data_IF_029175997647
#
_entry.id   IF_029175997647
#
_cell.length_a   1.000
_cell.length_b   1.000
_cell.length_c   1.000
_cell.angle_alpha   90.00
_cell.angle_beta   90.00
_cell.angle_gamma   90.00
#
_symmetry.space_group_name_H-M   'P 1'
#
loop_
_entity.id
_entity.type
_entity.pdbx_description
1 polymer ?
#
# COMPACT_ATOMS: atom_id res chain seq x y z
N UNK A 1 -48.48 49.41 22.54
CA UNK A 1 -49.67 49.15 23.50
C UNK A 1 -50.35 49.42 22.64
N UNK A 2 -51.19 48.25 22.21
CA UNK A 2 -51.91 47.00 22.41
C UNK A 2 -53.19 46.78 21.71
N UNK A 3 -53.31 46.10 20.75
CA UNK A 3 -54.03 44.82 20.88
C UNK A 3 -55.55 45.18 20.97
N UNK A 4 -56.45 44.69 19.65
CA UNK A 4 -55.93 43.00 18.72
C UNK A 4 -57.54 42.48 18.23
N UNK A 5 -57.63 42.24 17.53
CA UNK A 5 -58.65 40.80 16.75
C UNK A 5 -59.46 41.27 15.99
N UNK A 6 -60.01 40.50 15.41
CA UNK A 6 -59.85 38.62 14.89
C UNK A 6 -60.24 38.83 13.29
N UNK A 7 -59.49 38.17 12.66
CA UNK A 7 -59.72 37.42 11.45
C UNK A 7 -59.59 36.55 11.10
N UNK A 8 -59.81 35.37 11.14
CA UNK A 8 -59.91 33.83 11.20
C UNK A 8 -59.46 33.59 9.38
N UNK A 9 -58.30 32.99 9.32
CA UNK A 9 -57.87 32.89 8.07
C UNK A 9 -57.46 31.53 7.69
N UNK A 10 -57.70 30.46 7.21
CA UNK A 10 -57.85 29.01 7.28
C UNK A 10 -56.46 28.56 6.65
N UNK A 11 -55.27 28.42 7.36
CA UNK A 11 -54.17 27.99 6.60
C UNK A 11 -53.78 26.39 6.41
N UNK A 12 -53.85 26.52 5.13
CA UNK A 12 -53.93 25.03 4.34
C UNK A 12 -52.50 24.73 4.53
N UNK A 13 -51.85 23.90 4.95
CA UNK A 13 -50.83 23.91 4.76
C UNK A 13 -50.65 22.57 3.74
N UNK A 14 -49.76 23.49 2.45
CA UNK A 14 -48.95 22.80 1.40
C UNK A 14 -47.58 22.40 1.79
N UNK A 15 -47.64 21.34 1.33
CA UNK A 15 -46.04 20.28 1.80
C UNK A 15 -45.83 21.27 0.56
N UNK A 16 -44.14 21.59 0.88
CA UNK A 16 -43.11 21.83 -0.17
C UNK A 16 -42.95 20.83 -0.70
N UNK A 17 -42.97 19.87 -1.81
CA UNK A 17 -42.05 19.04 -2.49
C UNK A 17 -40.79 19.76 -3.38
N UNK A 18 -39.55 19.67 -2.87
CA UNK A 18 -38.14 19.99 -4.02
C UNK A 18 -38.01 18.79 -4.52
N UNK A 19 -38.60 18.78 -5.74
CA UNK A 19 -38.17 17.77 -7.15
C UNK A 19 -36.93 19.10 -7.77
N UNK A 20 -36.27 18.24 -8.28
CA UNK A 20 -35.02 18.49 -9.07
C UNK A 20 -34.81 17.49 -9.88
N UNK A 21 -34.01 17.31 -11.31
CA UNK A 21 -34.26 16.91 -12.02
C UNK A 21 -32.60 17.16 -12.83
N UNK A 22 -31.66 16.79 -11.44
CA UNK A 22 -30.26 16.12 -11.47
C UNK A 22 -30.23 14.99 -11.84
N UNK A 23 -30.99 14.01 -11.99
CA UNK A 23 -30.45 12.69 -12.04
C UNK A 23 -30.67 12.51 -13.76
N UNK A 24 -29.88 11.83 -14.17
CA UNK A 24 -29.85 11.08 -15.20
C UNK A 24 -29.60 9.60 -15.28
N UNK A 25 -30.06 8.91 -16.24
CA UNK A 25 -30.26 7.47 -16.26
C UNK A 25 -28.88 6.69 -16.95
N UNK A 26 -28.68 5.56 -16.47
CA UNK A 26 -27.00 4.94 -16.91
C UNK A 26 -26.94 4.98 -18.14
N UNK A 27 -26.09 5.17 -19.10
CA UNK A 27 -25.77 5.35 -20.53
C UNK A 27 -25.87 3.88 -20.83
N UNK A 28 -25.92 2.56 -20.58
CA UNK A 28 -26.25 1.36 -21.04
C UNK A 28 -28.17 0.53 -20.99
N UNK A 29 -28.91 1.84 -20.60
CA UNK A 29 -30.38 1.51 -20.55
C UNK A 29 -30.49 2.13 -21.78
N UNK A 30 -31.90 1.25 -22.36
CA UNK A 30 -32.14 1.22 -23.90
C UNK A 30 -34.06 0.64 -23.97
N UNK A 31 -34.29 0.51 -24.75
CA UNK A 31 -35.83 0.82 -25.39
C UNK A 31 -36.82 1.53 -24.36
N UNK A 32 -37.68 1.25 -23.71
CA UNK A 32 -38.99 2.01 -23.14
C UNK A 32 -38.32 2.81 -22.29
N UNK A 33 -37.41 2.65 -21.26
CA UNK A 33 -36.71 3.95 -20.62
C UNK A 33 -35.99 4.49 -20.81
N UNK A 34 -35.02 4.43 -22.34
CA UNK A 34 -34.01 5.44 -22.69
C UNK A 34 -34.62 6.87 -22.71
N UNK A 35 -36.05 7.12 -22.97
CA UNK A 35 -36.52 8.70 -22.67
C UNK A 35 -37.33 8.65 -21.60
N UNK A 36 -36.87 8.02 -20.51
CA UNK A 36 -37.43 8.32 -19.14
C UNK A 36 -36.88 9.79 -18.43
N UNK A 37 -37.31 10.20 -17.72
CA UNK A 37 -36.93 11.66 -17.61
C UNK A 37 -36.59 11.26 -15.76
N UNK A 38 -35.15 11.49 -15.06
CA UNK A 38 -35.37 11.25 -13.54
C UNK A 38 -35.39 12.41 -12.79
N UNK A 39 -35.99 12.12 -11.99
CA UNK A 39 -36.18 13.24 -10.66
C UNK A 39 -35.99 12.50 -9.50
N UNK A 40 -35.34 13.74 -8.62
CA UNK A 40 -34.61 13.60 -7.58
C UNK A 40 -35.79 14.26 -6.44
N UNK A 41 -36.13 13.42 -5.60
CA UNK A 41 -37.24 13.49 -4.60
C UNK A 41 -36.97 13.42 -3.58
N UNK A 42 -36.88 14.43 -2.46
CA UNK A 42 -37.39 14.31 -1.18
C UNK A 42 -38.11 13.68 -0.39
N UNK A 43 -38.09 12.71 0.25
CA UNK A 43 -39.35 12.03 0.62
C UNK A 43 -39.55 11.55 2.44
N UNK A 44 -39.92 11.94 2.78
CA UNK A 44 -40.52 10.91 4.23
C UNK A 44 -41.45 9.78 4.32
N UNK A 45 -41.53 9.39 3.31
CA UNK A 45 -42.04 8.00 3.33
C UNK A 45 -41.26 7.15 1.83
N UNK A 46 -40.60 7.22 1.94
CA UNK A 46 -39.53 6.22 0.61
C UNK A 46 -40.56 5.66 -0.04
N UNK A 47 -40.62 4.59 0.75
CA UNK A 47 -41.54 3.11 0.70
C UNK A 47 -42.50 3.68 -0.29
N UNK A 48 -43.74 4.58 0.45
CA UNK A 48 -44.71 4.61 -0.38
C UNK A 48 -44.54 5.33 -1.44
N UNK A 49 -43.61 6.09 -1.95
CA UNK A 49 -43.12 6.95 -3.05
C UNK A 49 -42.48 5.94 -4.06
N UNK A 50 -42.04 5.09 -3.73
CA UNK A 50 -40.92 4.33 -4.41
C UNK A 50 -42.24 3.34 -5.11
N UNK A 51 -43.25 3.01 -4.43
CA UNK A 51 -44.34 1.81 -4.71
C UNK A 51 -44.82 2.41 -6.05
N UNK A 52 -45.02 4.06 -5.60
CA UNK A 52 -46.33 4.35 -7.00
C UNK A 52 -45.48 5.31 -7.65
N UNK A 53 -44.29 5.48 -7.77
CA UNK A 53 -43.13 5.84 -8.83
C UNK A 53 -42.91 4.49 -9.82
N UNK A 54 -43.05 3.37 -9.13
CA UNK A 54 -42.40 2.00 -9.97
C UNK A 54 -43.87 1.65 -10.46
N UNK A 55 -45.12 1.90 -10.23
CA UNK A 55 -46.77 1.64 -10.86
C UNK A 55 -46.66 2.58 -11.59
N UNK A 56 -46.19 3.81 -11.71
CA UNK A 56 -46.29 4.74 -12.70
C UNK A 56 -45.60 4.89 -13.59
N UNK A 57 -44.12 4.27 -13.75
CA UNK A 57 -43.05 3.77 -14.81
C UNK A 57 -43.83 2.60 -15.74
N UNK A 58 -44.41 2.00 -14.99
CA UNK A 58 -44.78 0.50 -15.24
C UNK A 58 -45.91 0.80 -16.38
N UNK A 59 -46.71 1.38 -15.96
CA UNK A 59 -48.18 2.01 -16.61
C UNK A 59 -47.73 2.79 -17.75
N UNK A 60 -47.26 3.92 -17.33
CA UNK A 60 -47.13 5.16 -18.27
C UNK A 60 -45.49 4.82 -19.21
N UNK A 61 -44.88 4.28 -18.68
CA UNK A 61 -43.14 4.20 -19.15
C UNK A 61 -43.20 3.04 -19.78
N UNK A 62 -44.54 2.14 -20.10
CA UNK A 62 -44.28 1.01 -21.26
C UNK A 62 -43.80 -0.08 -21.18
N UNK A 63 -43.52 -0.59 -20.09
CA UNK A 63 -42.91 -1.84 -19.27
C UNK A 63 -43.97 -3.18 -19.33
N UNK A 64 -43.83 -3.83 -20.43
CA UNK A 64 -44.73 -4.81 -20.62
C UNK A 64 -43.60 -6.38 -20.13
N UNK A 65 -42.64 -6.41 -20.82
CA UNK A 65 -42.37 -7.92 -20.45
C UNK A 65 -41.18 -7.99 -19.40
N UNK A 66 -40.23 -9.43 -19.54
CA UNK A 66 -39.72 -9.54 -18.15
C UNK A 66 -38.27 -8.48 -18.53
N UNK A 67 -37.54 -8.70 -19.66
CA UNK A 67 -36.54 -8.06 -19.80
C UNK A 67 -36.73 -6.55 -19.55
N UNK A 68 -37.77 -5.52 -19.87
CA UNK A 68 -37.98 -4.21 -19.65
C UNK A 68 -38.06 -4.44 -17.71
N UNK A 69 -38.68 -5.28 -17.82
CA UNK A 69 -39.08 -5.00 -15.67
C UNK A 69 -37.82 -5.19 -14.89
N UNK A 70 -36.54 -6.09 -15.28
CA UNK A 70 -35.26 -6.09 -14.84
C UNK A 70 -34.38 -4.90 -15.20
N UNK A 71 -34.96 -4.43 -16.62
CA UNK A 71 -33.98 -3.23 -17.06
C UNK A 71 -34.43 -1.65 -15.42
N UNK A 72 -35.66 -1.87 -15.53
CA UNK A 72 -36.56 -1.09 -14.32
C UNK A 72 -35.99 -0.68 -13.36
N UNK A 73 -36.30 -2.19 -13.03
CA UNK A 73 -35.17 -2.89 -11.22
C UNK A 73 -33.83 -2.12 -11.07
N UNK A 74 -32.97 -2.20 -12.36
CA UNK A 74 -31.79 -2.28 -12.54
C UNK A 74 -31.88 -0.20 -12.74
N UNK A 75 -32.51 0.29 -12.89
CA UNK A 75 -32.39 1.59 -12.66
C UNK A 75 -32.59 2.45 -11.26
N UNK A 76 -33.42 1.70 -11.00
CA UNK A 76 -34.06 2.28 -9.15
C UNK A 76 -32.93 2.15 -8.46
N UNK A 77 -32.07 0.81 -8.86
CA UNK A 77 -30.97 0.42 -8.00
C UNK A 77 -29.65 1.35 -7.75
N UNK A 78 -29.30 1.88 -9.38
CA UNK A 78 -28.39 2.76 -9.42
C UNK A 78 -28.76 3.76 -9.31
N UNK A 79 -29.85 4.18 -9.53
CA UNK A 79 -30.28 6.21 -8.98
C UNK A 79 -30.44 6.01 -7.68
N UNK A 80 -30.32 5.15 -6.49
CA UNK A 80 -30.25 5.42 -5.80
C UNK A 80 -29.65 5.33 -4.48
N UNK A 81 -29.46 5.97 -3.33
CA UNK A 81 -28.15 5.65 -2.42
C UNK A 81 -28.49 4.02 -1.14
N UNK A 82 -27.13 3.87 -1.30
CA UNK A 82 -27.61 2.09 -0.75
C UNK A 82 -28.21 2.34 0.44
N UNK A 83 -28.62 3.16 1.32
CA UNK A 83 -29.58 2.95 2.73
C UNK A 83 -30.96 3.15 2.54
N UNK A 84 -31.04 3.66 0.79
CA UNK A 84 -33.14 3.28 0.81
C UNK A 84 -32.66 1.84 -0.09
N UNK A 85 -32.47 1.19 -0.50
CA UNK A 85 -32.48 -0.09 -1.47
C UNK A 85 -33.36 -0.96 -0.18
N UNK A 86 -33.14 -0.92 0.58
CA UNK A 86 -34.91 -1.73 1.45
C UNK A 86 -35.83 -1.21 0.86
N UNK A 87 -36.80 -0.27 1.03
CA UNK A 87 -37.82 0.58 0.46
C UNK A 87 -37.89 -0.11 -0.92
N UNK A 88 -36.60 0.29 -1.67
CA UNK A 88 -37.11 -0.85 -3.05
C UNK A 88 -37.12 -1.88 -3.57
N UNK A 89 -35.91 -2.38 -2.77
CA UNK A 89 -36.69 -4.14 -2.69
C UNK A 89 -37.90 -4.36 -1.84
N UNK A 90 -38.77 -3.50 -1.44
CA UNK A 90 -39.87 -3.74 -0.56
C UNK A 90 -40.96 -3.11 -1.47
N UNK A 91 -40.70 -2.37 -1.93
CA UNK A 91 -41.73 -1.50 -3.08
C UNK A 91 -41.99 -2.79 -4.64
N UNK A 92 -40.99 -3.21 -4.87
CA UNK A 92 -41.36 -4.29 -5.99
C UNK A 92 -42.08 -5.50 -5.20
N UNK A 93 -41.30 -5.79 -4.10
CA UNK A 93 -41.85 -7.31 -3.73
C UNK A 93 -43.48 -6.56 -2.52
N UNK A 94 -44.01 -5.88 -3.29
CA UNK A 94 -45.40 -5.68 -2.40
C UNK A 94 -46.21 -6.51 -3.32
N UNK A 95 -47.32 -7.21 -2.15
CA UNK A 95 -48.63 -7.75 -2.98
C UNK A 95 -48.70 -7.70 -4.23
N UNK A 96 -49.01 -6.01 -4.49
CA UNK A 96 -49.26 -5.62 -5.92
C UNK A 96 -48.68 -5.68 -6.82
N UNK A 97 -47.19 -5.87 -6.73
CA UNK A 97 -46.42 -6.38 -7.89
C UNK A 97 -46.25 -7.47 -7.99
N UNK A 98 -46.18 -8.22 -7.57
CA UNK A 98 -46.06 -9.23 -6.86
C UNK A 98 -47.27 -10.70 -7.74
N UNK A 99 -48.23 -9.72 -7.80
CA UNK A 99 -50.12 -10.28 -8.43
C UNK A 99 -49.55 -10.36 -9.70
N UNK A 100 -49.24 -9.10 -10.52
CA UNK A 100 -49.19 -8.82 -11.10
C UNK A 100 -47.95 -9.39 -12.20
N UNK A 101 -47.27 -9.79 -11.88
CA UNK A 101 -46.28 -10.91 -12.34
C UNK A 101 -45.18 -11.43 -11.11
N UNK A 102 -45.38 -12.71 -10.92
CA UNK A 102 -44.68 -13.82 -9.76
C UNK A 102 -43.05 -13.86 -10.18
N UNK A 103 -42.80 -13.79 -11.15
CA UNK A 103 -40.82 -13.66 -11.46
C UNK A 103 -40.15 -12.17 -10.75
N UNK A 104 -41.11 -10.86 -10.29
CA UNK A 104 -40.77 -9.84 -9.93
C UNK A 104 -39.23 -10.64 -8.55
N UNK A 105 -40.11 -11.26 -8.15
CA UNK A 105 -38.64 -11.70 -6.96
C UNK A 105 -37.49 -12.10 -7.49
N UNK A 106 -37.59 -12.84 -8.41
CA UNK A 106 -36.50 -13.73 -8.94
C UNK A 106 -35.53 -12.28 -9.72
N UNK A 107 -36.21 -11.58 -10.29
CA UNK A 107 -35.61 -10.53 -10.72
C UNK A 107 -34.93 -9.37 -10.00
N UNK A 108 -36.04 -9.25 -9.05
CA UNK A 108 -34.94 -8.19 -7.42
C UNK A 108 -33.58 -8.82 -7.15
N UNK A 109 -33.66 -10.27 -6.83
CA UNK A 109 -33.12 -11.01 -6.42
C UNK A 109 -31.60 -11.29 -7.35
N UNK A 110 -31.91 -11.40 -8.50
CA UNK A 110 -30.47 -11.41 -9.42
C UNK A 110 -30.25 -9.73 -9.90
N UNK A 111 -31.08 -8.41 -10.62
CA UNK A 111 -30.95 -7.11 -10.17
C UNK A 111 -29.45 -7.00 -8.94
N UNK A 112 -30.22 -6.98 -7.64
CA UNK A 112 -29.08 -7.45 -6.52
C UNK A 112 -28.10 -7.68 -6.40
N UNK A 113 -27.96 -8.85 -6.75
CA UNK A 113 -26.55 -9.59 -6.91
C UNK A 113 -25.69 -9.15 -8.14
N UNK A 114 -26.31 -8.97 -9.20
CA UNK A 114 -25.36 -8.67 -10.78
C UNK A 114 -25.27 -6.78 -10.12
N UNK A 115 -26.46 -5.66 -9.51
CA UNK A 115 -25.41 -5.01 -9.24
C UNK A 115 -24.21 -4.68 -8.18
N UNK A 116 -24.52 -5.78 -7.03
CA UNK A 116 -23.37 -5.95 -6.03
C UNK A 116 -22.46 -6.26 -6.73
N UNK A 117 -22.09 -7.19 -8.10
CA UNK A 117 -21.14 -7.28 -8.41
C UNK A 117 -20.54 -6.71 -9.02
N UNK A 118 -21.24 -5.82 -9.87
CA UNK A 118 -21.29 -4.53 -10.31
C UNK A 118 -20.18 -3.72 -9.68
N UNK A 119 -20.93 -3.16 -8.38
CA UNK A 119 -20.52 -2.32 -7.56
C UNK A 119 -19.11 -2.69 -6.98
N UNK A 120 -18.86 -4.51 -6.60
CA UNK A 120 -17.64 -4.79 -6.17
C UNK A 120 -16.67 -4.55 -7.66
N UNK A 121 -16.85 -4.94 -8.30
CA UNK A 121 -16.30 -4.88 -9.45
C UNK A 121 -15.35 -3.36 -9.73
N UNK A 122 -16.57 -2.52 -9.63
CA UNK A 122 -16.37 -0.65 -10.19
C UNK A 122 -15.41 -0.45 -8.64
N UNK A 123 -15.85 -0.93 -7.25
CA UNK A 123 -14.77 -0.37 -6.38
C UNK A 123 -13.27 -1.02 -6.40
N UNK A 124 -12.90 -2.18 -6.85
CA UNK A 124 -12.02 -3.17 -7.45
C UNK A 124 -11.30 -1.99 -8.56
N UNK A 125 -11.87 -1.78 -9.26
CA UNK A 125 -11.52 -1.09 -10.72
C UNK A 125 -10.87 0.82 -10.01
N UNK A 126 -11.56 1.06 -9.59
CA UNK A 126 -11.19 2.51 -8.26
C UNK A 126 -10.20 2.26 -7.36
N UNK A 127 -10.18 1.43 -6.91
CA UNK A 127 -8.77 0.80 -5.31
C UNK A 127 -7.49 0.72 -6.49
N UNK A 128 -7.70 -0.14 -7.61
CA UNK A 128 -6.51 -0.61 -9.07
C UNK A 128 -6.40 0.92 -9.67
N UNK A 129 -6.85 1.44 -9.71
CA UNK A 129 -6.80 2.87 -10.63
C UNK A 129 -5.79 3.54 -9.40
N UNK A 130 -6.73 4.11 -8.43
CA UNK A 130 -5.16 4.43 -6.72
C UNK A 130 -4.38 4.25 -6.90
N UNK A 131 -4.13 3.13 -6.55
CA UNK A 131 -2.91 2.29 -6.26
C UNK A 131 -1.77 2.29 -7.81
N UNK A 132 -2.58 2.65 -8.79
CA UNK A 132 -1.87 2.61 -10.15
C UNK A 132 -1.04 4.04 -10.47
N UNK A 133 -2.17 4.53 -9.79
CA UNK A 133 -1.52 6.07 -10.22
C UNK A 133 0.39 6.82 -9.85
N UNK A 134 0.55 7.62 -10.43
CA UNK A 134 2.31 7.51 -10.57
C UNK A 134 2.00 9.47 -9.82
N UNK A 135 1.29 10.13 -10.86
CA UNK A 135 1.26 11.52 -10.80
C UNK A 135 0.13 11.92 -10.37
N UNK A 136 -0.38 12.31 -8.95
CA UNK A 136 -1.44 13.15 -8.83
C UNK A 136 -1.08 15.04 -9.50
N UNK A 137 -2.12 15.89 -10.28
CA UNK A 137 -2.00 16.74 -10.52
C UNK A 137 -2.99 17.61 -10.24
N UNK A 138 -2.95 18.72 -9.44
CA UNK A 138 -3.92 19.41 -8.85
C UNK A 138 -4.66 20.47 -10.37
N UNK A 139 -6.24 20.31 -9.61
CA UNK A 139 -6.72 21.10 -11.23
C UNK A 139 -7.59 22.45 -10.31
N UNK A 140 -7.40 23.55 -10.83
CA UNK A 140 -7.56 24.99 -10.37
C UNK A 140 -9.49 24.44 -9.92
N UNK A 141 -9.75 25.10 -8.92
CA UNK A 141 -11.39 24.67 -9.00
C UNK A 141 -11.93 25.98 -8.39
N UNK A 142 -13.17 26.38 -8.59
CA UNK A 142 -14.19 27.57 -8.15
C UNK A 142 -14.84 27.38 -7.28
N UNK A 143 -14.98 25.96 -6.65
CA UNK A 143 -15.60 25.87 -5.08
C UNK A 143 -14.58 25.65 -4.15
N UNK A 144 -13.69 26.82 -3.77
CA UNK A 144 -12.74 27.00 -2.48
C UNK A 144 -13.28 26.32 -1.30
N UNK A 145 -14.33 26.23 -0.96
CA UNK A 145 -15.00 26.08 0.60
C UNK A 145 -15.56 24.18 0.34
N UNK A 146 -15.96 24.05 -0.84
CA UNK A 146 -16.05 22.35 -0.29
C UNK A 146 -15.00 21.44 -1.00
N UNK A 147 -14.39 22.27 -1.93
CA UNK A 147 -13.29 21.58 -3.01
C UNK A 147 -11.81 22.32 -3.11
N UNK A 148 -11.00 22.96 -2.35
CA UNK A 148 -9.98 23.78 -2.31
C UNK A 148 -8.81 22.84 -2.99
N UNK A 149 -8.90 21.58 -2.87
CA UNK A 149 -8.03 20.90 -3.20
C UNK A 149 -8.51 19.89 -4.36
N UNK A 150 -8.81 20.22 -5.85
CA UNK A 150 -9.14 19.06 -6.40
C UNK A 150 -7.97 18.26 -7.13
N UNK A 151 -8.02 17.24 -7.14
CA UNK A 151 -6.90 16.11 -7.59
C UNK A 151 -7.58 14.96 -8.85
N UNK A 152 -6.69 14.78 -9.59
CA UNK A 152 -7.22 13.58 -10.50
C UNK A 152 -5.72 13.19 -10.99
N UNK A 153 -5.61 11.75 -11.12
CA UNK A 153 -4.67 10.88 -11.54
C UNK A 153 -4.49 11.26 -13.05
N UNK A 154 -2.98 11.93 -13.61
CA UNK A 154 -2.57 11.93 -14.54
C UNK A 154 -1.70 10.87 -15.48
N UNK A 155 -1.09 10.20 -14.72
CA UNK A 155 -0.33 9.33 -15.10
C UNK A 155 -0.67 8.36 -14.24
N UNK A 156 -0.87 6.53 -14.84
CA UNK A 156 -0.61 5.49 -14.50
C UNK A 156 0.28 4.51 -15.35
N UNK A 157 1.22 3.86 -14.31
CA UNK A 157 1.83 2.54 -14.99
C UNK A 157 1.40 1.76 -16.48
N UNK A 158 1.89 1.34 -16.64
CA UNK A 158 1.53 0.47 -18.15
C UNK A 158 1.16 -1.06 -17.46
N UNK A 159 0.36 -0.99 -16.38
CA UNK A 159 0.02 -2.47 -16.07
C UNK A 159 1.19 -3.50 -15.14
N UNK A 160 0.66 -4.03 -14.39
CA UNK A 160 1.09 -5.30 -14.12
C UNK A 160 2.59 -6.13 -14.52
N UNK A 161 3.25 -7.21 -14.87
CA UNK A 161 3.84 -7.94 -15.08
C UNK A 161 3.05 -9.46 -15.28
N UNK A 162 3.98 -10.36 -15.86
CA UNK A 162 3.14 -11.57 -15.60
C UNK A 162 3.31 -12.24 -14.31
N UNK A 163 2.97 -12.94 -13.85
CA UNK A 163 3.16 -13.17 -12.25
C UNK A 163 4.22 -14.17 -11.86
N UNK A 164 4.50 -14.76 -13.03
CA UNK A 164 6.04 -15.86 -12.90
C UNK A 164 7.17 -14.60 -12.75
N UNK A 165 7.07 -12.83 -13.09
CA UNK A 165 8.64 -12.26 -12.44
C UNK A 165 8.22 -12.29 -11.23
N UNK A 166 6.91 -11.50 -10.80
CA UNK A 166 6.30 -11.89 -8.66
C UNK A 166 7.23 -13.17 -8.22
N UNK A 167 6.71 -14.09 -8.90
CA UNK A 167 7.34 -15.69 -8.49
C UNK A 167 8.72 -15.93 -8.20
N UNK A 168 9.85 -15.31 -9.25
CA UNK A 168 10.71 -15.25 -9.37
C UNK A 168 11.33 -14.43 -8.21
N UNK A 169 11.14 -13.03 -7.99
CA UNK A 169 11.19 -12.36 -7.23
C UNK A 169 11.13 -12.44 -5.55
N UNK A 170 9.88 -13.45 -5.37
CA UNK A 170 9.65 -14.19 -4.06
C UNK A 170 10.77 -14.94 -4.20
N UNK A 171 10.86 -15.77 -4.64
CA UNK A 171 12.05 -17.05 -4.56
C UNK A 171 13.32 -16.15 -4.19
N UNK A 172 13.75 -15.24 -4.92
CA UNK A 172 15.19 -14.23 -4.57
C UNK A 172 15.05 -14.00 -3.36
N UNK A 173 14.04 -13.77 -2.74
CA UNK A 173 13.61 -12.75 -1.56
C UNK A 173 14.18 -14.01 -0.85
N UNK A 174 13.18 -14.82 -0.58
CA UNK A 174 13.50 -15.89 0.24
C UNK A 174 14.43 -16.30 0.58
N UNK A 175 15.50 -16.87 -0.87
CA UNK A 175 16.93 -17.44 -0.77
C UNK A 175 17.93 -16.49 -0.51
N UNK A 176 17.38 -15.47 -0.74
CA UNK A 176 18.83 -13.84 0.30
C UNK A 176 18.33 -14.26 1.94
N UNK A 177 17.23 -14.27 2.21
CA UNK A 177 16.93 -14.49 3.98
C UNK A 177 17.60 -15.69 4.20
N UNK A 178 17.33 -16.94 3.50
CA UNK A 178 18.03 -17.72 4.11
C UNK A 178 19.31 -17.82 4.11
N UNK A 179 19.59 -17.35 2.94
CA UNK A 179 21.23 -16.97 2.97
C UNK A 179 22.00 -16.68 3.93
N UNK A 180 21.41 -14.89 3.95
CA UNK A 180 21.79 -14.18 5.07
C UNK A 180 21.41 -15.09 6.93
N UNK A 181 20.51 -15.53 6.70
CA UNK A 181 20.59 -16.88 8.42
C UNK A 181 21.54 -17.75 8.38
N UNK A 182 21.65 -18.55 7.66
CA UNK A 182 22.72 -19.66 7.17
C UNK A 182 23.93 -19.08 7.24
N UNK A 183 24.36 -18.24 7.02
CA UNK A 183 25.95 -17.46 6.67
C UNK A 183 25.71 -17.26 8.29
N UNK A 184 25.23 -16.34 8.41
CA UNK A 184 24.62 -15.65 10.43
C UNK A 184 24.96 -17.13 11.68
N UNK A 185 24.46 -17.88 11.38
CA UNK A 185 24.37 -19.46 11.53
C UNK A 185 26.05 -20.12 11.77
N UNK A 186 26.39 -20.02 10.57
CA UNK A 186 27.43 -20.32 10.21
C UNK A 186 28.74 -20.16 10.88
N UNK A 187 28.70 -18.87 11.06
CA UNK A 187 30.11 -18.01 11.58
C UNK A 187 29.61 -18.54 13.17
N UNK A 188 28.52 -18.21 14.15
CA UNK A 188 27.86 -18.63 15.26
C UNK A 188 28.51 -20.08 15.71
N UNK A 189 28.20 -20.90 14.70
CA UNK A 189 29.09 -22.62 15.14
C UNK A 189 30.54 -22.74 14.52
N UNK A 190 31.11 -22.08 13.74
CA UNK A 190 32.17 -22.13 13.12
C UNK A 190 33.59 -21.84 14.97
N UNK A 191 33.13 -20.44 15.60
CA UNK A 191 33.69 -20.35 16.09
C UNK A 191 33.81 -21.39 17.66
N UNK A 192 32.49 -22.18 17.90
CA UNK A 192 32.80 -23.45 18.57
C UNK A 192 34.19 -24.44 18.28
N UNK A 193 33.85 -24.32 17.12
CA UNK A 193 34.81 -25.98 16.41
C UNK A 193 36.26 -24.74 16.08
N UNK A 194 36.92 -25.44 16.68
CA UNK A 194 38.74 -24.25 16.71
C UNK A 194 38.78 -25.30 15.19
N UNK A 195 38.30 -25.53 13.86
CA UNK A 195 39.06 -25.97 12.87
C UNK A 195 38.28 -24.77 11.96
N UNK A 196 39.02 -23.93 11.43
CA UNK A 196 39.62 -23.49 10.05
C UNK A 196 39.19 -24.31 8.49
N UNK A 197 37.85 -24.27 8.07
CA UNK A 197 37.57 -24.88 6.70
C UNK A 197 37.98 -23.97 5.73
N UNK A 198 39.15 -24.03 4.97
CA UNK A 198 39.48 -23.38 3.60
C UNK A 198 38.55 -23.41 2.65
N UNK A 199 37.42 -23.88 2.66
CA UNK A 199 36.63 -24.27 1.64
C UNK A 199 35.17 -22.89 1.36
N UNK A 200 35.63 -22.43 0.45
CA UNK A 200 34.59 -21.54 -0.14
C UNK A 200 34.39 -19.80 -0.08
N UNK A 201 35.26 -19.00 0.06
CA UNK A 201 35.64 -17.50 0.59
C UNK A 201 34.45 -17.19 -0.59
N UNK A 202 34.85 -17.40 -2.43
CA UNK A 202 34.50 -16.66 -2.98
C UNK A 202 32.66 -16.84 -3.25
N UNK A 203 32.72 -18.53 -3.00
CA UNK A 203 31.12 -18.53 -3.25
C UNK A 203 30.11 -18.12 -2.25
N UNK A 204 30.91 -17.87 -1.18
CA UNK A 204 29.64 -17.26 0.18
C UNK A 204 29.15 -15.88 -0.34
N UNK A 205 29.89 -15.27 -0.95
CA UNK A 205 29.54 -13.65 -1.52
C UNK A 205 28.66 -13.36 -2.27
N UNK A 206 28.62 -14.47 -3.41
CA UNK A 206 27.37 -13.99 -4.53
C UNK A 206 26.33 -14.33 -4.50
N UNK A 207 25.82 -14.97 -2.91
CA UNK A 207 24.78 -15.58 -2.51
C UNK A 207 24.23 -14.73 -0.82
N UNK A 208 24.99 -13.65 -1.24
CA UNK A 208 24.13 -12.21 -0.33
C UNK A 208 23.71 -11.29 -0.84
N UNK A 209 23.17 -10.77 0.05
CA UNK A 209 22.06 -9.71 -0.77
C UNK A 209 22.80 -8.22 -0.85
N UNK A 210 23.90 -8.34 -0.05
CA UNK A 210 24.72 -7.09 -0.87
C UNK A 210 26.00 -7.34 -1.57
N UNK A 211 25.70 -8.64 -2.21
CA UNK A 211 27.41 -9.35 -3.26
C UNK A 211 27.03 -8.69 -4.31
N UNK A 212 28.18 -8.34 -5.24
CA UNK A 212 28.33 -8.19 -6.64
C UNK A 212 27.29 -8.75 -7.52
N UNK A 213 26.62 -9.69 -7.52
CA UNK A 213 25.54 -9.92 -8.05
C UNK A 213 23.83 -9.51 -7.89
N UNK A 214 23.55 -10.00 -6.58
CA UNK A 214 22.40 -9.92 -5.63
C UNK A 214 22.06 -8.68 -5.51
N UNK A 215 22.98 -7.78 -5.55
CA UNK A 215 22.76 -6.19 -5.10
C UNK A 215 22.00 -5.45 -6.42
N UNK A 216 22.72 -5.49 -7.93
CA UNK A 216 22.25 -5.31 -9.05
C UNK A 216 20.79 -5.64 -9.14
N UNK A 217 20.73 -6.79 -9.05
CA UNK A 217 19.37 -7.51 -9.33
C UNK A 217 18.10 -6.91 -8.18
N UNK A 218 18.87 -6.53 -7.07
CA UNK A 218 17.64 -5.90 -6.05
C UNK A 218 17.33 -4.80 -6.52
N UNK A 219 18.18 -3.51 -7.18
CA UNK A 219 18.34 -2.44 -7.90
C UNK A 219 17.37 -2.62 -8.97
N UNK A 220 17.52 -3.43 -10.11
CA UNK A 220 16.58 -3.89 -10.90
C UNK A 220 15.48 -4.06 -10.82
N UNK A 221 15.40 -4.87 -9.72
CA UNK A 221 14.23 -5.19 -9.07
C UNK A 221 13.22 -4.31 -8.65
N UNK A 222 13.73 -2.94 -7.82
CA UNK A 222 13.47 -1.89 -7.62
C UNK A 222 12.97 -0.80 -8.45
N UNK A 223 13.78 -0.83 -9.72
CA UNK A 223 13.95 0.25 -11.13
C UNK A 223 12.54 -0.82 -11.65
N UNK A 224 12.02 -1.52 -11.85
CA UNK A 224 11.05 -1.50 -12.33
C UNK A 224 9.47 -2.41 -11.47
N UNK A 225 9.89 -2.13 -10.25
CA UNK A 225 9.32 -2.39 -8.96
C UNK A 225 7.41 -1.87 -8.81
N UNK A 226 7.26 -0.94 -9.55
CA UNK A 226 5.77 -0.24 -9.75
C UNK A 226 4.82 -1.68 -10.30
N UNK A 227 5.28 -1.80 -11.50
CA UNK A 227 4.68 -3.22 -11.93
C UNK A 227 4.85 -4.49 -11.22
N UNK A 228 5.27 -4.52 -10.35
CA UNK A 228 5.75 -6.23 -9.31
C UNK A 228 4.94 -5.87 -8.51
N UNK A 229 3.26 -6.51 -8.36
CA UNK A 229 2.32 -5.86 -7.38
C UNK A 229 1.10 -7.23 -7.79
N UNK A 230 1.33 -8.26 -8.09
CA UNK A 230 0.74 -9.09 -7.92
C UNK A 230 0.65 -10.11 -6.49
N UNK A 231 1.99 -11.25 -6.57
CA UNK A 231 2.06 -11.93 -5.65
C UNK A 231 3.00 -11.73 -4.60
N UNK A 232 4.19 -10.71 -5.10
CA UNK A 232 5.09 -9.93 -3.80
C UNK A 232 5.07 -8.20 -4.45
N UNK A 233 3.99 -7.66 -3.78
CA UNK A 233 3.57 -6.36 -3.50
C UNK A 233 4.80 -5.76 -3.20
N UNK A 234 5.74 -5.12 -4.27
CA UNK A 234 7.21 -4.54 -3.84
C UNK A 234 6.65 -2.93 -2.60
N UNK A 235 5.64 -2.48 -3.08
CA UNK A 235 4.79 -1.59 -1.76
C UNK A 235 5.06 -1.91 -0.90
N UNK A 236 4.72 -3.14 -0.35
CA UNK A 236 4.78 -3.84 1.46
C UNK A 236 6.36 -4.91 1.82
N UNK A 237 6.82 -5.40 0.57
CA UNK A 237 7.93 -6.08 0.97
C UNK A 237 9.55 -5.23 0.80
N UNK A 238 9.38 -4.06 -0.80
CA UNK A 238 10.77 -3.88 -0.81
C UNK A 238 11.17 -3.29 0.96
N UNK A 239 10.89 -2.67 1.46
CA UNK A 239 11.44 -1.88 2.37
C UNK A 239 11.95 -3.00 3.59
N UNK A 240 11.43 -4.41 3.67
CA UNK A 240 12.36 -5.80 4.19
C UNK A 240 13.10 -5.95 3.41
N UNK A 241 13.48 -6.31 1.96
CA UNK A 241 14.25 -6.78 1.22
C UNK A 241 15.50 -5.45 1.33
N UNK A 242 15.21 -4.14 1.03
CA UNK A 242 16.27 -3.09 1.10
C UNK A 242 17.08 -3.13 2.69
N UNK A 243 16.09 -3.64 3.77
CA UNK A 243 16.53 -3.99 4.96
C UNK A 243 17.77 -5.27 5.45
N UNK A 244 17.07 -6.01 4.37
CA UNK A 244 18.29 -7.34 4.04
C UNK A 244 19.62 -7.32 3.47
N UNK A 245 19.68 -6.48 2.18
CA UNK A 245 19.98 -5.83 2.22
C UNK A 245 21.43 -4.85 2.85
N UNK A 246 21.14 -4.19 3.55
CA UNK A 246 21.55 -3.40 4.93
C UNK A 246 21.96 -4.12 6.08
N UNK A 247 21.21 -5.46 6.44
CA UNK A 247 22.08 -6.26 7.18
C UNK A 247 23.43 -6.68 6.96
N UNK A 248 22.96 -7.43 5.39
CA UNK A 248 24.34 -8.12 4.86
C UNK A 248 25.63 -7.07 4.47
N UNK A 249 25.29 -6.26 4.47
CA UNK A 249 26.48 -4.97 4.06
C UNK A 249 26.91 -4.76 5.13
N UNK A 250 26.36 -4.46 6.55
CA UNK A 250 26.89 -4.08 7.90
C UNK A 250 27.82 -5.62 8.24
N UNK A 251 26.67 -6.72 8.24
CA UNK A 251 27.15 -8.23 8.66
C UNK A 251 28.30 -8.73 8.70
N UNK A 252 28.21 -8.30 7.35
CA UNK A 252 29.44 -9.23 6.33
C UNK A 252 30.71 -8.60 5.64
N UNK A 253 31.46 -8.79 5.84
CA UNK A 253 32.81 -7.78 5.39
C UNK A 253 32.97 -8.16 4.04
N UNK A 254 33.89 -7.32 2.93
CA UNK A 254 34.33 -7.60 2.10
C UNK A 254 35.71 -8.22 2.18
N UNK A 255 36.59 -9.11 1.62
CA UNK A 255 37.49 -9.90 1.82
C UNK A 255 37.96 -9.72 0.22
N UNK A 256 38.82 -8.58 0.13
CA UNK A 256 39.32 -8.85 -0.84
C UNK A 256 41.19 -8.62 -0.90
N UNK A 257 42.26 -9.19 -1.46
CA UNK A 257 43.38 -9.48 -1.02
C UNK A 257 44.30 -7.85 -1.57
N UNK A 258 43.90 -7.19 -2.02
CA UNK A 258 44.49 -5.93 -2.44
C UNK A 258 44.14 -5.14 -2.57
N UNK A 259 43.64 -3.86 -1.07
CA UNK A 259 43.24 -2.54 -1.16
C UNK A 259 42.44 -1.38 -2.37
N UNK A 260 42.69 -2.00 -3.70
CA UNK A 260 42.11 -1.14 -4.52
C UNK A 260 41.27 -1.84 -4.72
N UNK A 261 41.11 -3.41 -5.19
CA UNK A 261 39.75 -3.86 -5.28
C UNK A 261 39.12 -4.20 -4.06
N UNK A 262 39.47 -4.25 -3.13
CA UNK A 262 38.50 -3.97 -1.81
C UNK A 262 38.12 -2.34 -1.86
N UNK A 263 38.60 -1.30 -2.42
CA UNK A 263 37.98 -0.04 -2.32
C UNK A 263 36.63 -0.07 -3.71
N UNK A 264 36.97 -0.81 -4.61
CA UNK A 264 36.38 -0.37 -6.00
C UNK A 264 34.82 -1.23 -5.57
N UNK A 265 34.73 -2.59 -4.85
CA UNK A 265 33.66 -3.56 -4.53
C UNK A 265 32.58 -2.74 -3.12
N UNK A 266 33.37 -1.97 -2.39
CA UNK A 266 33.03 -1.66 -1.27
C UNK A 266 32.52 0.24 -1.80
N UNK A 267 32.56 0.40 -2.53
CA UNK A 267 32.37 1.56 -3.24
C UNK A 267 30.85 1.44 -4.17
N UNK A 268 30.87 0.41 -4.50
CA UNK A 268 30.34 -0.13 -5.29
C UNK A 268 28.73 -0.72 -5.14
N UNK A 269 29.21 -1.38 -3.82
CA UNK A 269 27.91 -1.82 -2.41
C UNK A 269 27.16 -0.58 -1.49
N UNK A 270 28.35 0.64 -1.83
CA UNK A 270 27.34 1.62 -1.25
C UNK A 270 26.67 2.32 -2.23
N UNK A 271 27.26 2.47 -3.50
CA UNK A 271 26.62 3.15 -4.76
C UNK A 271 25.01 2.34 -4.90
N UNK A 272 25.35 1.10 -5.09
CA UNK A 272 24.07 -0.16 -5.20
C UNK A 272 23.18 0.01 -4.24
N UNK A 273 23.49 0.21 -2.60
CA UNK A 273 22.71 0.77 -1.86
C UNK A 273 22.28 2.06 -2.09
N UNK A 274 22.16 3.19 -2.45
CA UNK A 274 21.54 4.56 -2.32
C UNK A 274 20.97 4.22 -3.84
N UNK A 275 21.11 4.07 -4.74
CA UNK A 275 20.61 3.66 -5.89
C UNK A 275 19.26 3.05 -5.65
N UNK A 276 19.33 1.51 -4.61
CA UNK A 276 17.91 0.80 -4.35
C UNK A 276 17.40 1.65 -3.41
N UNK A 277 17.66 2.46 -2.43
CA UNK A 277 16.86 3.20 -1.75
C UNK A 277 16.28 4.03 -2.31
N UNK A 278 16.91 5.09 -3.15
CA UNK A 278 16.31 5.71 -4.30
C UNK A 278 14.91 5.57 -5.26
N UNK A 279 15.39 3.96 -5.67
CA UNK A 279 14.48 3.41 -7.08
C UNK A 279 13.25 2.74 -6.30
N UNK A 280 13.69 2.36 -4.46
CA UNK A 280 12.34 2.31 -3.79
C UNK A 280 11.41 3.40 -3.04
N UNK A 281 11.44 4.19 -3.20
CA UNK A 281 11.61 5.48 -3.15
C UNK A 281 10.08 5.56 -4.37
N UNK A 282 10.37 5.64 -5.36
CA UNK A 282 9.66 5.74 -6.41
C UNK A 282 8.59 4.75 -6.41
N UNK A 283 8.46 3.17 -5.83
CA UNK A 283 7.17 2.77 -5.54
C UNK A 283 6.47 2.92 -4.55
N UNK A 284 7.05 3.48 -3.11
CA UNK A 284 6.74 3.55 -1.72
C UNK A 284 5.73 4.70 -2.08
N UNK A 285 6.34 5.89 -1.99
CA UNK A 285 5.80 7.73 -2.65
C UNK A 285 4.30 7.24 -3.29
N UNK A 286 4.02 6.42 -4.31
CA UNK A 286 2.80 6.41 -5.27
C UNK A 286 2.08 5.86 -4.77
N UNK A 287 2.25 4.66 -3.55
CA UNK A 287 1.32 3.42 -3.32
C UNK A 287 0.77 4.32 -2.17
N UNK A 288 1.48 5.16 -1.47
CA UNK A 288 0.58 5.95 0.09
C UNK A 288 0.22 7.11 -0.21
N UNK A 289 0.95 7.44 -1.16
CA UNK A 289 -0.07 8.91 -1.51
C UNK A 289 -1.63 8.32 -2.65
N UNK A 290 -1.38 7.23 -3.13
CA UNK A 290 -2.71 6.82 -3.24
C UNK A 290 -3.54 6.19 -2.36
N UNK A 291 -2.90 5.74 -1.58
CA UNK A 291 -3.63 5.07 -0.12
C UNK A 291 -4.55 6.23 0.98
N UNK A 292 -3.68 7.07 0.77
CA UNK A 292 -4.08 8.75 1.65
C UNK A 292 -5.17 9.27 0.70
N UNK A 293 -5.03 9.11 -0.41
CA UNK A 293 -5.93 9.62 -1.41
C UNK A 293 -7.62 8.91 -1.65
N UNK A 294 -6.96 7.48 -1.71
CA UNK A 294 -8.44 6.73 -1.30
C UNK A 294 -9.52 6.76 -0.08
N UNK A 295 -8.53 6.79 0.90
CA UNK A 295 -9.28 6.62 2.18
C UNK A 295 -10.00 7.84 2.71
N UNK A 296 -8.86 8.97 2.60
CA UNK A 296 -8.90 10.35 3.35
C UNK A 296 -9.68 11.87 2.42
N UNK A 297 -9.79 11.02 1.24
CA UNK A 297 -10.75 12.25 0.04
C UNK A 297 -11.96 11.78 0.27
N UNK A 298 -12.75 12.78 -0.65
CA UNK A 298 -14.32 12.54 -0.77
C UNK A 298 -14.17 12.75 -2.51
N UNK A 299 -15.09 12.18 -2.91
CA UNK A 299 -15.27 11.64 -4.79
C UNK A 299 -15.68 12.60 -4.98
N UNK A 300 -15.41 13.31 -6.02
CA UNK A 300 -16.19 14.60 -6.61
C UNK A 300 -17.11 14.37 -7.98
N UNK A 301 -17.24 13.40 -8.20
CA UNK A 301 -17.77 12.45 -9.34
C UNK A 301 -18.15 12.98 -10.78
N UNK A 302 -17.02 14.30 -10.82
CA UNK A 302 -16.89 15.27 -12.04
C UNK A 302 -16.25 13.61 -12.79
N UNK A 303 -15.24 12.98 -12.60
CA UNK A 303 -14.33 11.93 -13.10
C UNK A 303 -13.99 10.71 -12.12
N UNK A 304 -13.63 9.56 -12.52
CA UNK A 304 -13.36 8.18 -11.41
C UNK A 304 -12.51 7.98 -10.65
N UNK A 305 -11.26 9.29 -11.42
CA UNK A 305 -10.22 9.45 -9.88
C UNK A 305 -10.41 10.91 -9.64
N UNK A 306 -11.38 11.41 -9.75
CA UNK A 306 -11.20 12.75 -9.63
C UNK A 306 -11.33 13.17 -7.58
N UNK A 307 -10.92 13.25 -6.79
CA UNK A 307 -11.01 14.14 -5.49
C UNK A 307 -10.84 15.29 -5.30
N UNK A 308 -11.71 15.66 -3.68
CA UNK A 308 -11.51 16.55 -3.62
C UNK A 308 -10.92 16.19 -2.07
N UNK A 309 -10.07 17.16 -1.58
CA UNK A 309 -9.56 17.54 -0.18
C UNK A 309 -9.92 18.77 0.83
N UNK A 310 -9.20 18.72 1.83
CA UNK A 310 -9.19 20.13 2.49
C UNK A 310 -8.25 20.75 2.45
N UNK A 311 -6.82 19.74 2.48
CA UNK A 311 -5.56 19.91 2.17
C UNK A 311 -4.74 19.14 1.41
N UNK A 312 -3.66 20.12 0.93
CA UNK A 312 -2.75 19.54 0.08
C UNK A 312 -2.17 17.96 0.61
N UNK A 313 -2.24 17.05 -0.68
CA UNK A 313 -2.48 16.26 -0.99
C UNK A 313 -0.51 15.61 -0.86
N UNK A 314 0.03 15.19 0.45
CA UNK A 314 1.10 14.70 0.62
C UNK A 314 2.11 13.84 -0.19
N UNK A 315 2.91 13.73 -0.95
CA UNK A 315 3.51 12.85 -1.21
C UNK A 315 4.60 11.57 -0.04
N UNK A 316 4.06 10.21 -0.28
CA UNK A 316 4.34 9.31 0.48
C UNK A 316 3.31 9.30 1.60
N UNK A 317 2.42 10.54 1.75
CA UNK A 317 1.48 10.52 2.95
C UNK A 317 1.58 10.80 3.77
N UNK A 318 0.43 11.34 4.62
CA UNK A 318 0.85 11.84 6.38
C UNK A 318 1.11 10.85 7.60
N UNK A 319 0.26 9.69 6.98
CA UNK A 319 0.95 8.21 7.64
C UNK A 319 1.98 7.63 7.76
N UNK A 320 2.48 7.65 6.78
CA UNK A 320 3.99 6.64 6.63
C UNK A 320 5.23 7.47 6.58
N UNK A 321 5.71 7.04 7.33
CA UNK A 321 7.07 7.48 7.96
C UNK A 321 8.27 7.34 7.16
N UNK A 322 7.76 6.71 5.97
CA UNK A 322 9.10 5.70 5.26
C UNK A 322 9.48 6.91 4.25
N UNK A 323 10.89 7.08 4.14
CA UNK A 323 12.00 7.79 3.47
C UNK A 323 13.03 6.80 2.98
N UNK A 324 13.14 6.33 1.66
CA UNK A 324 14.40 5.93 1.00
C UNK A 324 15.79 6.54 1.12
N UNK A 325 15.86 8.10 1.09
CA UNK A 325 17.02 8.94 2.14
C UNK A 325 16.63 8.09 3.60
N UNK A 326 16.82 7.25 4.23
CA UNK A 326 16.56 7.57 5.88
C UNK A 326 17.86 8.27 6.24
N UNK A 327 17.41 8.46 7.31
CA UNK A 327 18.83 8.75 8.11
C UNK A 327 19.78 7.25 8.69
N UNK A 328 18.87 5.58 8.27
CA UNK A 328 19.96 4.82 8.45
C UNK A 328 20.11 4.63 6.68
N UNK A 329 20.25 4.78 5.81
CA UNK A 329 20.19 4.65 4.47
C UNK A 329 22.11 5.37 4.47
N UNK A 330 22.07 6.65 4.91
CA UNK A 330 23.22 7.85 5.11
C UNK A 330 24.07 7.04 6.02
N UNK A 331 23.59 6.85 6.96
CA UNK A 331 24.33 6.28 8.33
C UNK A 331 25.23 4.63 7.73
N UNK A 332 24.61 4.24 7.48
CA UNK A 332 25.22 2.74 6.42
C UNK A 332 26.27 2.94 5.55
N UNK A 333 25.92 4.40 4.66
CA UNK A 333 26.97 4.09 3.77
C UNK A 333 27.97 4.96 4.11
N UNK A 334 27.61 5.89 5.12
CA UNK A 334 28.70 6.45 5.80
C UNK A 334 29.69 5.96 6.62
N UNK A 335 29.32 4.62 7.23
CA UNK A 335 29.94 3.43 7.45
C UNK A 335 30.38 2.58 7.14
N UNK A 336 30.07 2.17 5.62
CA UNK A 336 31.08 1.46 4.48
C UNK A 336 32.52 2.58 4.60
N UNK A 337 31.68 3.96 4.06
CA UNK A 337 32.59 4.31 3.63
C UNK A 337 33.85 4.88 4.49
N UNK A 338 33.65 4.40 5.76
CA UNK A 338 34.33 5.15 7.07
C UNK A 338 35.58 3.82 6.73
N UNK A 339 34.79 2.18 7.08
CA UNK A 339 35.72 0.97 6.80
C UNK A 339 36.67 0.96 5.33
N UNK A 340 36.50 1.64 4.36
CA UNK A 340 37.57 1.92 3.38
C UNK A 340 38.36 2.94 3.66
N UNK A 341 37.85 3.92 4.03
CA UNK A 341 39.06 4.91 4.49
C UNK A 341 39.53 4.18 5.78
N UNK A 342 39.28 3.82 6.57
CA UNK A 342 40.42 3.59 7.61
C UNK A 342 41.31 2.37 7.21
N UNK A 343 41.24 1.76 5.95
CA UNK A 343 41.85 0.36 5.96
C UNK A 343 43.08 1.46 4.48
N UNK A 344 42.82 2.45 3.60
CA UNK A 344 43.36 2.95 3.05
C UNK A 344 44.69 3.86 3.87
N UNK A 345 43.66 4.83 4.84
CA UNK A 345 44.38 5.67 5.56
C UNK A 345 45.12 4.88 6.87
N UNK A 346 45.18 3.10 7.24
CA UNK A 346 46.27 3.08 8.25
C UNK A 346 44.67 3.57 9.59
N UNK A 347 44.71 1.97 10.31
CA UNK A 347 43.89 2.02 12.16
C UNK A 347 44.38 2.96 12.70
N UNK A 348 44.48 4.21 12.89
CA UNK A 348 44.54 5.28 13.97
C UNK A 348 43.35 5.01 15.06
N UNK A 349 44.00 5.42 16.11
CA UNK A 349 43.11 5.26 17.51
C UNK A 349 41.54 6.13 17.37
N UNK A 350 41.63 7.29 16.49
CA UNK A 350 40.37 8.12 16.42
C UNK A 350 39.42 7.38 15.39
N UNK A 351 40.69 7.02 13.94
CA UNK A 351 39.90 6.36 12.80
C UNK A 351 38.86 4.94 13.66
N UNK A 352 39.57 4.50 13.76
CA UNK A 352 38.63 2.85 14.74
C UNK A 352 37.78 3.56 15.57
N UNK A 353 37.65 4.38 16.75
CA UNK A 353 36.65 4.90 17.21
C UNK A 353 35.59 5.34 16.55
N UNK A 354 35.81 6.44 15.45
CA UNK A 354 34.74 6.62 14.49
C UNK A 354 33.96 5.61 14.06
N UNK A 355 34.83 4.77 13.01
CA UNK A 355 34.08 3.56 12.53
C UNK A 355 33.31 2.50 13.33
N UNK A 356 33.84 2.10 14.81
CA UNK A 356 33.11 1.64 15.70
C UNK A 356 31.77 2.04 16.08
N UNK A 357 31.58 3.75 16.20
CA UNK A 357 30.49 4.25 16.40
C UNK A 357 29.44 4.40 15.47
N UNK A 358 30.23 4.26 14.34
CA UNK A 358 29.15 4.64 12.85
C UNK A 358 28.62 2.94 13.06
N UNK A 359 29.30 1.94 13.06
CA UNK A 359 28.66 0.70 12.89
C UNK A 359 28.01 0.37 14.01
N UNK A 360 28.08 0.51 14.96
CA UNK A 360 27.08 0.76 16.01
C UNK A 360 25.87 1.21 15.97
N UNK A 361 25.42 2.66 15.83
CA UNK A 361 24.54 3.52 15.59
C UNK A 361 23.58 2.87 14.62
N UNK A 362 24.50 2.12 13.29
CA UNK A 362 23.79 1.64 12.13
C UNK A 362 23.16 0.34 12.58
N UNK A 363 23.53 -0.38 13.38
CA UNK A 363 22.55 -1.66 13.61
C UNK A 363 22.03 -0.96 14.83
N UNK A 364 21.95 -0.01 15.51
CA UNK A 364 20.12 0.51 16.06
C UNK A 364 19.63 1.03 15.58
N UNK A 365 19.62 1.77 14.22
CA UNK A 365 18.92 2.47 13.46
C UNK A 365 18.10 1.00 12.12
N UNK A 366 18.89 0.12 12.36
CA UNK A 366 18.24 -0.91 11.47
C UNK A 366 17.43 -1.85 12.32
N UNK A 367 17.45 -1.98 13.95
CA UNK A 367 16.61 -2.72 14.67
C UNK A 367 15.55 -1.92 14.54
N UNK A 368 15.52 -0.30 14.98
CA UNK A 368 14.58 0.15 15.13
C UNK A 368 13.74 0.48 14.04
N UNK A 369 14.30 0.77 12.61
CA UNK A 369 13.51 0.97 11.93
C UNK A 369 12.88 -0.89 11.47
N UNK A 370 13.26 -1.77 11.60
CA UNK A 370 12.78 -2.94 11.85
C UNK A 370 11.51 -3.14 12.41
N UNK A 371 11.75 -2.72 13.45
CA UNK A 371 10.86 -3.06 14.48
C UNK A 371 9.21 -1.85 14.57
N UNK A 372 9.90 -0.86 13.50
CA UNK A 372 9.24 0.40 13.47
C UNK A 372 8.11 -0.24 12.29
N UNK A 373 8.78 -0.87 11.21
CA UNK A 373 7.77 -1.63 10.05
C UNK A 373 7.07 -2.62 10.68
N UNK A 374 7.74 -3.47 11.24
CA UNK A 374 6.97 -4.33 12.06
C UNK A 374 5.80 -3.85 12.79
N UNK A 375 5.94 -2.28 13.56
CA UNK A 375 4.56 -2.48 14.00
C UNK A 375 3.14 -1.09 13.92
N UNK A 376 4.07 -0.55 12.43
CA UNK A 376 3.29 0.18 11.45
C UNK A 376 2.23 -1.24 10.23
N UNK A 377 3.39 -1.70 10.24
CA UNK A 377 2.53 -3.07 8.78
C UNK A 377 2.09 -3.97 9.11
N UNK A 378 2.01 -4.57 10.43
CA UNK A 378 1.78 -5.74 10.81
C UNK A 378 -0.04 -5.90 11.45
N UNK A 379 -0.07 -4.65 11.91
CA UNK A 379 -1.74 -4.33 11.90
C UNK A 379 -2.70 -4.09 10.85
N UNK A 380 -2.00 -3.52 9.67
CA UNK A 380 -2.75 -3.46 8.51
C UNK A 380 -2.84 -4.86 7.46
N UNK A 381 -1.68 -5.63 7.96
CA UNK A 381 -1.23 -6.60 6.81
C UNK A 381 -1.49 -7.87 7.21
N UNK A 382 -1.41 -8.37 6.16
CA UNK A 382 -1.99 -10.26 5.76
C UNK A 382 -1.16 -11.37 7.31
N UNK A 383 -1.17 -12.39 7.02
CA UNK A 383 -0.45 -13.40 7.49
C UNK A 383 1.18 -13.58 7.18
N UNK A 384 1.68 -12.73 5.81
CA UNK A 384 2.36 -13.47 4.95
C UNK A 384 3.84 -11.95 5.42
N UNK A 385 2.91 -11.01 5.57
CA UNK A 385 3.54 -9.73 6.17
C UNK A 385 4.33 -9.66 7.58
N UNK A 386 3.43 -9.92 8.34
CA UNK A 386 3.93 -10.63 9.96
C UNK A 386 5.34 -11.60 10.07
N UNK A 387 4.91 -12.66 8.67
CA UNK A 387 6.18 -13.90 9.18
C UNK A 387 7.27 -12.87 8.57
N UNK A 388 7.41 -12.22 7.26
CA UNK A 388 8.29 -11.77 6.66
C UNK A 388 9.36 -10.69 7.82
N UNK A 389 8.43 -9.44 8.20
CA UNK A 389 8.56 -8.27 9.36
C UNK A 389 9.40 -9.55 10.57
N UNK A 390 8.52 -10.06 11.23
CA UNK A 390 9.07 -10.56 12.15
C UNK A 390 10.53 -11.69 12.19
N UNK A 391 10.32 -12.23 10.68
CA UNK A 391 11.84 -13.17 10.43
C UNK A 391 12.89 -12.06 10.26
N UNK A 392 12.84 -10.95 10.50
CA UNK A 392 13.82 -9.82 9.99
C UNK A 392 14.09 -9.72 11.48
N UNK A 393 13.14 -9.07 12.40
CA UNK A 393 13.59 -9.19 13.49
C UNK A 393 14.50 -10.11 14.08
N UNK A 394 14.19 -11.65 13.91
CA UNK A 394 14.49 -12.72 14.57
C UNK A 394 16.05 -12.83 14.13
N UNK A 395 16.33 -12.28 12.56
CA UNK A 395 17.58 -12.23 12.29
C UNK A 395 18.14 -11.20 12.98
N UNK A 396 18.15 -10.03 13.03
CA UNK A 396 18.62 -9.14 13.47
C UNK A 396 18.61 -9.29 15.06
N UNK A 397 18.43 -9.53 16.00
CA UNK A 397 18.24 -9.99 16.82
C UNK A 397 19.43 -11.41 17.55
N UNK A 398 19.10 -12.57 16.61
CA UNK A 398 20.22 -13.67 16.57
C UNK A 398 21.83 -12.96 15.84
N UNK A 399 21.92 -11.92 15.37
CA UNK A 399 23.09 -10.96 15.33
C UNK A 399 23.71 -10.48 15.89
N UNK A 400 22.73 -9.81 16.83
CA UNK A 400 23.02 -8.86 18.19
C UNK A 400 23.47 -10.34 19.12
N UNK A 401 22.93 -11.13 19.13
CA UNK A 401 23.52 -12.51 20.26
C UNK A 401 24.75 -13.14 19.55
N UNK A 402 24.98 -13.22 18.85
CA UNK A 402 26.40 -13.70 17.89
C UNK A 402 27.43 -12.13 18.49
N UNK A 403 27.18 -11.14 17.83
CA UNK A 403 28.18 -9.78 18.22
C UNK A 403 28.34 -9.97 20.14
N UNK A 404 27.23 -10.17 20.84
CA UNK A 404 27.70 -10.30 22.64
C UNK A 404 28.13 -11.03 22.86
N UNK A 405 27.62 -12.56 22.14
CA UNK A 405 28.92 -13.99 22.84
C UNK A 405 30.16 -13.48 22.24
N UNK A 406 30.45 -12.79 21.24
CA UNK A 406 32.27 -12.99 20.44
C UNK A 406 32.50 -11.82 21.27
N UNK A 407 32.48 -10.70 22.10
CA UNK A 407 32.56 -9.81 23.10
C UNK A 407 33.13 -10.76 24.30
N UNK A 408 31.55 -11.53 24.81
CA UNK A 408 32.53 -12.01 25.63
C UNK A 408 33.21 -13.02 25.96
N UNK A 409 33.32 -13.93 24.44
CA UNK A 409 34.77 -14.55 24.67
C UNK A 409 36.11 -13.68 24.72
N UNK A 410 35.85 -12.59 23.89
CA UNK A 410 37.53 -11.97 23.90
C UNK A 410 37.56 -11.28 25.50
N UNK A 411 36.84 -10.72 26.12
CA UNK A 411 37.25 -10.99 27.37
C UNK A 411 37.55 -11.48 28.29
N UNK A 412 36.88 -12.70 28.11
CA UNK A 412 37.44 -13.96 28.80
C UNK A 412 38.68 -14.27 28.11
N UNK A 413 39.25 -14.34 27.06
CA UNK A 413 40.49 -14.45 26.67
C UNK A 413 41.40 -13.35 27.34
N UNK A 414 40.41 -12.32 27.49
CA UNK A 414 42.02 -11.20 27.57
C UNK A 414 42.18 -11.53 29.45
N UNK A 415 41.03 -12.09 30.20
CA UNK A 415 41.31 -12.28 31.57
C UNK A 415 42.10 -13.27 31.80
N UNK A 416 41.95 -14.26 31.28
CA UNK A 416 43.21 -15.56 31.54
C UNK A 416 44.53 -15.31 30.94
N UNK A 417 44.09 -14.37 29.69
CA UNK A 417 46.11 -14.24 29.38
C UNK A 417 46.52 -13.54 30.66
N UNK A 418 45.84 -12.63 31.45
CA UNK A 418 46.51 -11.70 32.35
C UNK A 418 46.39 -12.97 33.29
N UNK A 419 46.15 -13.40 34.03
CA UNK A 419 46.01 -14.37 34.61
C UNK A 419 47.36 -15.50 34.72
N UNK A 420 47.82 -15.77 33.68
CA UNK A 420 49.20 -16.42 32.91
C UNK A 420 50.47 -15.74 33.05
N UNK A 421 50.28 -14.08 33.30
CA UNK A 421 51.68 -13.51 33.10
C UNK A 421 51.68 -12.72 34.88
N UNK A 422 50.57 -13.13 35.27
CA UNK A 422 51.05 -13.18 36.95
C UNK A 422 51.54 -14.07 37.59
#
# INVERSE_FOLDING_TARGET
>A
MGNEGTAREKKRRGTFTSLSFSASLPGDVRGALAESICAVKYSSDPLADFRESILEVIRDGGVKDWEEMEELVYCYVVLNSSDVRCFIADAFLSRRLRRRDPHVSSSVLRADESFRHRQRSMKKNIEKLFFTCTRWQVEETIDLINCPYHYFCDSAYRGDYPPTVDLLVLLFAVSSFFSATAFTLREFSLRRSRTEPCIGSFKRRHLLPSGPIALPLVVLIFANGQRINTIFPLSRFGPALLQLVYFSALAFRNRAETDIKYGVLEASTVSGILHASLRLDSIILPYYTGLEALTESYFSGVCTSCVCRRDALAAGGSSAAYRGWSKTTVLIATALCSRMACRIVGEQKPALLIRLTLEGVSWLLIAKDSFGLMLVVVPQGSLPTTVVYAGLCALILLNFLRMGFNLSVSVAEKHHKKEIIV
#
